data_IF_974953491114
#
_entry.id   IF_974953491114
#
_cell.length_a   1.000
_cell.length_b   1.000
_cell.length_c   1.000
_cell.angle_alpha   90.00
_cell.angle_beta   90.00
_cell.angle_gamma   90.00
#
_symmetry.space_group_name_H-M   'P 1'
#
loop_
_entity.id
_entity.type
_entity.pdbx_description
1 polymer ?
#
# COMPACT_ATOMS: atom_id res chain seq x y z
N UNK A 1 -10.74 5.00 16.73
CA UNK A 1 -9.87 5.63 15.51
C UNK A 1 -10.21 7.42 15.06
N UNK A 2 -11.31 6.92 14.53
CA UNK A 2 -12.18 8.35 13.85
C UNK A 2 -12.12 9.67 15.00
N UNK A 3 -12.94 9.09 16.31
CA UNK A 3 -12.83 10.19 17.19
C UNK A 3 -11.66 10.61 17.72
N UNK A 4 -10.36 10.17 17.81
CA UNK A 4 -9.35 10.85 17.57
C UNK A 4 -8.66 11.70 16.90
N UNK A 5 -8.51 11.42 15.79
CA UNK A 5 -8.64 12.51 14.43
C UNK A 5 -9.32 13.38 14.44
N UNK A 6 -10.66 13.37 15.03
CA UNK A 6 -11.51 14.82 15.21
C UNK A 6 -11.00 15.54 16.41
N UNK A 7 -10.46 14.80 17.45
CA UNK A 7 -9.23 15.85 18.70
C UNK A 7 -7.85 16.79 17.68
N UNK A 8 -7.77 16.16 16.57
CA UNK A 8 -6.58 16.80 16.28
C UNK A 8 -5.00 16.89 17.16
N UNK A 9 -5.17 15.56 17.96
CA UNK A 9 -4.00 14.90 18.48
C UNK A 9 -3.23 14.54 17.68
N UNK A 10 -2.08 14.77 16.99
CA UNK A 10 -1.00 14.33 16.64
C UNK A 10 0.09 12.78 17.17
N UNK A 11 -1.58 12.04 17.97
CA UNK A 11 -0.95 10.94 17.78
C UNK A 11 -1.13 10.24 17.27
N UNK A 12 0.05 8.92 17.45
CA UNK A 12 0.51 7.67 16.77
C UNK A 12 -0.31 6.95 17.31
N UNK A 13 -0.95 6.32 16.96
CA UNK A 13 -1.88 4.83 17.25
C UNK A 13 -1.01 3.74 17.14
N UNK A 14 -1.20 2.48 18.19
CA UNK A 14 -0.67 1.72 18.42
C UNK A 14 -1.82 0.43 18.57
N UNK A 15 -2.38 -0.50 17.83
CA UNK A 15 -3.38 -1.52 18.45
C UNK A 15 -2.99 -2.50 19.09
N UNK A 16 -3.51 -2.96 20.18
CA UNK A 16 -3.22 -3.70 20.89
C UNK A 16 -4.61 -4.93 21.16
N UNK A 17 -4.66 -6.28 20.34
CA UNK A 17 -5.70 -7.41 20.72
C UNK A 17 -5.17 -8.72 21.36
N UNK A 18 -5.45 -9.46 21.34
CA UNK A 18 -5.22 -10.63 21.82
C UNK A 18 -5.28 -11.93 20.44
N UNK A 19 -6.33 -11.09 19.30
CA UNK A 19 -5.61 -12.11 18.39
C UNK A 19 -6.17 -11.00 17.26
N UNK A 20 -5.25 -10.85 15.78
CA UNK A 20 -6.13 -10.03 14.36
C UNK A 20 -5.47 -10.85 13.17
N UNK A 21 -6.13 -11.39 12.40
CA UNK A 21 -5.70 -11.74 11.12
C UNK A 21 -4.81 -10.62 10.70
N UNK A 22 -4.65 -11.25 9.21
CA UNK A 22 -4.04 -10.08 8.30
C UNK A 22 -5.40 -8.84 7.70
N UNK A 23 -6.36 -8.98 7.48
CA UNK A 23 -7.27 -8.44 6.78
C UNK A 23 -7.98 -6.98 7.51
N UNK A 24 -7.81 -7.47 9.47
CA UNK A 24 -7.74 -6.99 10.42
C UNK A 24 -6.73 -5.97 10.55
N UNK A 25 -5.94 -6.47 10.52
CA UNK A 25 -4.27 -5.71 10.55
C UNK A 25 -4.31 -4.74 9.86
N UNK A 26 -4.33 -5.22 8.42
CA UNK A 26 -4.43 -4.05 7.06
C UNK A 26 -5.70 -2.66 7.61
N UNK A 27 -6.62 -3.44 8.00
CA UNK A 27 -8.18 -2.45 8.43
C UNK A 27 -7.38 -1.22 9.35
N UNK A 28 -6.78 -2.01 10.21
CA UNK A 28 -6.13 -0.97 11.24
C UNK A 28 -5.28 -0.06 10.76
N UNK A 29 -4.57 -0.56 9.95
CA UNK A 29 -3.16 0.63 9.26
C UNK A 29 -3.70 1.64 8.44
N UNK A 30 -5.35 1.24 7.66
CA UNK A 30 -5.79 2.08 6.52
C UNK A 30 -6.20 3.37 7.55
N UNK A 31 -7.00 2.97 9.05
CA UNK A 31 -7.73 3.39 9.82
C UNK A 31 -6.47 5.08 10.36
N UNK A 32 -5.61 4.39 10.14
CA UNK A 32 -3.83 5.04 10.78
C UNK A 32 -3.66 4.90 11.47
N UNK A 33 -3.67 3.63 12.15
CA UNK A 33 -2.82 2.64 12.95
C UNK A 33 -1.20 2.65 12.16
N UNK A 34 -0.43 3.01 13.33
CA UNK A 34 1.17 2.62 13.08
C UNK A 34 1.46 1.60 13.60
N UNK A 35 0.92 1.08 14.29
CA UNK A 35 1.57 -0.19 14.82
C UNK A 35 0.36 -1.11 15.46
N UNK A 36 0.77 -2.10 15.50
CA UNK A 36 -0.30 -3.40 15.42
C UNK A 36 1.14 -4.54 16.61
N UNK A 37 0.10 -4.87 17.37
CA UNK A 37 1.22 -6.07 18.17
C UNK A 37 -0.07 -6.90 19.20
N UNK A 38 -0.06 -7.68 19.16
CA UNK A 38 -0.47 -8.96 19.93
C UNK A 38 -0.29 -9.18 21.48
N UNK A 39 -1.17 -9.14 22.00
CA UNK A 39 -1.17 -9.68 23.66
C UNK A 39 -0.07 -10.48 23.95
N UNK A 40 0.25 -11.40 23.35
CA UNK A 40 0.67 -12.70 23.78
C UNK A 40 2.29 -12.00 23.49
N UNK A 41 2.91 -11.72 23.03
CA UNK A 41 4.24 -11.12 22.28
C UNK A 41 4.45 -9.56 23.04
N UNK A 42 3.67 -9.25 23.81
CA UNK A 42 3.66 -7.85 24.67
C UNK A 42 4.78 -7.32 25.58
N UNK A 43 5.57 -7.91 26.46
CA UNK A 43 6.85 -7.37 27.23
C UNK A 43 7.74 -6.47 26.27
N UNK A 44 8.45 -7.40 25.55
CA UNK A 44 9.38 -6.39 25.06
C UNK A 44 9.23 -6.15 23.80
N UNK A 45 8.18 -6.85 22.48
CA UNK A 45 8.55 -5.89 21.56
C UNK A 45 7.32 -5.32 21.53
N UNK A 46 6.37 -4.78 22.35
CA UNK A 46 5.74 -3.86 22.41
C UNK A 46 6.41 -2.29 22.67
N UNK A 47 7.90 -2.75 23.36
CA UNK A 47 8.73 -1.15 23.57
C UNK A 47 9.18 -0.82 22.52
N UNK A 48 10.00 -2.03 21.91
CA UNK A 48 10.53 -1.80 20.46
C UNK A 48 9.70 -1.33 19.60
N UNK A 49 8.49 -1.87 19.41
CA UNK A 49 7.04 -1.51 18.37
C UNK A 49 7.04 0.01 18.44
N UNK A 50 6.47 0.68 20.12
CA UNK A 50 6.30 1.58 19.98
C UNK A 50 7.28 2.43 20.05
N UNK A 51 8.61 2.29 20.02
CA UNK A 51 9.98 3.22 19.61
C UNK A 51 10.11 3.77 18.03
N UNK A 52 9.64 2.32 17.09
CA UNK A 52 9.55 2.18 15.85
C UNK A 52 8.56 3.19 15.24
N UNK A 53 7.63 2.85 16.31
CA UNK A 53 6.03 4.35 16.03
C UNK A 53 6.62 5.57 16.07
N UNK A 54 7.33 5.73 17.56
CA UNK A 54 7.97 7.09 17.44
C UNK A 54 8.92 7.62 16.75
N UNK A 55 9.40 6.99 15.93
CA UNK A 55 10.53 7.32 14.48
C UNK A 55 9.61 7.57 13.59
N UNK A 56 8.49 7.35 13.42
CA UNK A 56 7.75 7.13 12.61
C UNK A 56 7.28 6.08 11.64
N UNK A 57 8.13 4.97 11.62
CA UNK A 57 8.25 3.62 11.25
C UNK A 57 6.64 2.57 11.63
N UNK A 58 6.59 1.87 10.93
CA UNK A 58 5.34 0.60 10.86
C UNK A 58 6.03 -0.12 11.80
N UNK A 59 5.00 -0.72 12.62
CA UNK A 59 5.37 -1.84 13.51
C UNK A 59 4.46 -2.85 13.53
N UNK A 60 4.53 -4.05 12.99
CA UNK A 60 3.47 -5.32 12.57
C UNK A 60 4.01 -6.74 12.74
N UNK A 61 4.50 -6.39 14.14
CA UNK A 61 4.88 -8.14 14.99
C UNK A 61 5.66 -9.08 13.93
N UNK A 62 5.02 -9.84 12.95
CA UNK A 62 6.07 -11.05 12.42
C UNK A 62 5.72 -11.16 11.16
N UNK A 63 4.66 -10.09 10.88
CA UNK A 63 3.95 -10.10 9.76
C UNK A 63 5.29 -8.92 8.75
N UNK A 64 6.03 -9.66 7.54
CA UNK A 64 7.06 -8.91 6.85
C UNK A 64 5.90 -8.08 5.83
N UNK A 65 6.51 -7.02 5.37
CA UNK A 65 6.16 -5.73 4.63
C UNK A 65 5.50 -6.42 3.56
N UNK A 66 5.96 -7.14 2.68
CA UNK A 66 5.69 -8.03 1.52
C UNK A 66 4.42 -8.46 1.83
N UNK A 67 4.14 -9.71 2.91
CA UNK A 67 2.65 -9.76 3.12
C UNK A 67 1.52 -8.73 3.64
N UNK A 68 2.06 -8.18 4.00
CA UNK A 68 1.16 -6.77 4.10
C UNK A 68 0.18 -6.15 3.19
N UNK A 69 1.79 -5.88 1.64
CA UNK A 69 1.53 -5.26 0.48
C UNK A 69 0.27 -6.09 -0.06
N UNK A 70 0.41 -7.35 0.18
CA UNK A 70 -0.44 -8.61 -0.80
C UNK A 70 -1.61 -8.55 -0.12
N UNK A 71 -1.93 -7.98 1.78
CA UNK A 71 -3.05 -8.23 2.51
C UNK A 71 -3.65 -7.32 1.19
N UNK A 72 -3.15 -6.32 1.49
CA UNK A 72 -3.50 -4.83 1.27
C UNK A 72 -4.08 -4.97 -0.06
N UNK A 73 -2.94 -5.83 -1.04
CA UNK A 73 -4.15 -6.20 -2.85
C UNK A 73 -4.62 -6.89 -3.00
N UNK A 74 -5.21 -7.41 -2.23
CA UNK A 74 -6.53 -8.36 -1.53
C UNK A 74 -8.01 -7.64 -1.75
N UNK A 75 -7.57 -6.51 -0.46
CA UNK A 75 -8.69 -5.55 -0.17
C UNK A 75 -9.04 -4.11 -1.48
N UNK A 76 -7.84 -3.84 -1.94
CA UNK A 76 -8.00 -3.17 -3.11
C UNK A 76 -8.72 -4.17 -4.24
N UNK A 77 -8.22 -5.57 -4.55
CA UNK A 77 -8.98 -6.31 -5.19
C UNK A 77 -11.13 -6.58 -4.86
N UNK A 78 -11.25 -6.02 -4.11
CA UNK A 78 -12.72 -6.10 -3.59
C UNK A 78 -13.21 -4.81 -3.97
N UNK A 79 -12.49 -3.21 -3.83
CA UNK A 79 -12.90 -2.13 -4.37
C UNK A 79 -12.90 -1.85 -5.73
N UNK A 80 -14.25 -2.70 -5.80
CA UNK A 80 -14.89 -1.87 -7.50
C UNK A 80 -15.59 -0.80 -7.01
N UNK A 81 -14.23 -0.16 -7.85
CA UNK A 81 -14.93 1.47 -8.25
C UNK A 81 -13.93 2.37 -8.85
N UNK A 82 -14.32 3.21 -9.96
CA UNK A 82 -13.74 4.09 -10.14
C UNK A 82 -12.45 4.89 -9.65
N UNK A 83 -11.19 4.75 -10.34
CA UNK A 83 -10.08 5.20 -10.25
C UNK A 83 -10.12 6.87 -10.09
N UNK A 84 -9.87 7.91 -9.38
CA UNK A 84 -10.12 8.96 -9.88
C UNK A 84 -8.74 9.47 -10.09
N UNK A 85 -8.93 10.02 -11.61
CA UNK A 85 -7.81 10.47 -11.86
C UNK A 85 -7.00 11.31 -11.62
N UNK A 86 -6.09 11.52 -10.28
CA UNK A 86 -5.67 12.07 -9.33
C UNK A 86 -3.50 11.29 -9.64
N UNK A 87 -3.31 12.01 -10.00
CA UNK A 87 -2.15 11.40 -10.46
C UNK A 87 -1.20 11.77 -9.28
N UNK A 88 -1.65 13.30 -8.40
CA UNK A 88 -0.78 13.28 -7.31
C UNK A 88 0.54 13.80 -7.54
N UNK A 89 0.82 14.77 -8.64
CA UNK A 89 2.07 15.08 -9.74
C UNK A 89 3.28 13.56 -9.84
N UNK A 90 2.71 12.78 -9.96
CA UNK A 90 3.55 11.71 -10.66
C UNK A 90 3.12 11.45 -11.94
N UNK A 91 4.32 11.45 -12.77
CA UNK A 91 4.34 11.21 -14.00
C UNK A 91 3.79 9.69 -14.57
N UNK A 92 3.29 9.30 -15.83
CA UNK A 92 2.85 8.22 -15.84
C UNK A 92 3.77 6.97 -15.70
N UNK A 93 4.89 7.33 -16.02
CA UNK A 93 5.66 5.83 -15.39
C UNK A 93 5.95 5.44 -14.01
N UNK A 94 5.76 7.01 -13.14
CA UNK A 94 5.56 6.95 -11.39
C UNK A 94 4.86 6.05 -11.31
N UNK A 95 3.50 6.49 -12.51
CA UNK A 95 2.21 5.82 -11.30
C UNK A 95 2.30 3.73 -11.83
N UNK A 96 3.39 3.53 -13.19
CA UNK A 96 2.82 2.54 -13.78
C UNK A 96 4.03 1.54 -12.19
N UNK A 97 4.85 2.13 -12.03
CA UNK A 97 5.64 1.49 -10.77
C UNK A 97 5.34 1.57 -9.48
N UNK A 98 3.98 2.82 -9.16
CA UNK A 98 3.59 2.87 -7.93
C UNK A 98 2.44 1.69 -8.21
N UNK A 99 1.60 1.14 -9.11
CA UNK A 99 1.00 0.12 -9.10
C UNK A 99 1.72 -1.03 -9.24
N UNK A 100 2.38 -1.37 -9.74
CA UNK A 100 3.47 -2.27 -9.54
C UNK A 100 4.21 -2.52 -8.11
N UNK A 101 4.56 -1.60 -7.39
CA UNK A 101 4.68 -1.87 -5.85
C UNK A 101 3.26 -2.23 -5.12
N UNK A 102 2.02 -1.57 -5.33
CA UNK A 102 1.05 -1.94 -4.84
C UNK A 102 0.65 -3.30 -5.32
N UNK A 103 0.89 -3.97 -6.30
CA UNK A 103 0.86 -5.12 -6.87
C UNK A 103 1.26 -6.29 -6.37
N UNK A 104 2.38 -5.75 -5.27
CA UNK A 104 3.61 -6.92 -4.27
C UNK A 104 4.84 -7.35 -5.26
N UNK A 105 5.08 -6.73 -6.69
CA UNK A 105 6.29 -6.67 -6.72
C UNK A 105 7.37 -6.32 -6.54
N UNK A 106 8.70 -7.24 -6.60
CA UNK A 106 9.77 -6.88 -5.84
C UNK A 106 10.46 -5.52 -6.89
N UNK A 107 11.48 -5.02 -6.42
CA UNK A 107 12.54 -3.75 -7.57
C UNK A 107 12.76 -4.61 -8.75
N UNK A 108 13.45 -5.86 -8.47
CA UNK A 108 14.11 -6.64 -9.39
C UNK A 108 13.30 -7.09 -10.66
N UNK A 109 11.48 -7.35 -9.72
CA UNK A 109 10.45 -8.08 -11.31
C UNK A 109 10.25 -6.37 -12.34
N UNK A 110 9.70 -5.63 -11.18
CA UNK A 110 9.43 -4.18 -11.88
C UNK A 110 10.22 -3.92 -12.93
N UNK A 111 11.92 -3.78 -12.39
CA UNK A 111 13.49 -3.87 -13.37
C UNK A 111 13.30 -4.55 -14.31
N UNK A 112 13.13 -5.65 -14.58
CA UNK A 112 12.58 -6.71 -15.42
C UNK A 112 11.60 -6.03 -16.62
N UNK A 113 10.73 -6.37 -16.09
CA UNK A 113 9.39 -5.74 -16.96
C UNK A 113 10.02 -4.78 -17.39
N UNK A 114 10.16 -3.52 -16.87
CA UNK A 114 10.35 -2.33 -17.49
C UNK A 114 11.84 -1.92 -17.87
N UNK A 115 12.59 -3.27 -18.50
CA UNK A 115 13.72 -2.49 -18.96
C UNK A 115 14.85 -1.94 -18.38
N UNK A 116 14.83 -2.03 -17.14
CA UNK A 116 14.94 -0.92 -16.06
C UNK A 116 16.42 -1.61 -15.57
N UNK A 117 17.32 -1.52 -14.88
CA UNK A 117 18.00 -1.03 -13.67
C UNK A 117 17.45 -0.98 -12.32
N UNK A 118 17.51 -2.53 -11.27
CA UNK A 118 17.23 -2.04 -10.21
C UNK A 118 17.34 -1.02 -9.05
N UNK A 119 18.78 0.02 -9.88
CA UNK A 119 18.93 0.98 -8.96
C UNK A 119 17.95 2.39 -9.50
N UNK A 120 17.52 2.41 -10.86
CA UNK A 120 16.52 3.30 -11.70
C UNK A 120 15.76 2.77 -10.84
N UNK A 121 14.98 2.01 -11.14
CA UNK A 121 13.48 1.54 -9.97
C UNK A 121 14.15 2.38 -8.60
N UNK A 122 14.74 2.05 -7.81
CA UNK A 122 14.72 2.65 -6.29
C UNK A 122 14.94 4.01 -6.60
N UNK A 123 15.09 4.77 -7.96
CA UNK A 123 15.48 5.90 -7.54
C UNK A 123 14.31 6.66 -8.06
N UNK A 124 13.28 5.89 -9.14
CA UNK A 124 11.92 5.90 -9.27
C UNK A 124 11.08 5.90 -7.41
N UNK A 125 11.28 4.68 -6.85
CA UNK A 125 10.38 5.14 -5.68
C UNK A 125 10.80 5.89 -4.81
N UNK A 126 12.10 6.57 -4.67
CA UNK A 126 12.19 7.87 -3.83
C UNK A 126 11.78 8.71 -4.56
N UNK A 127 11.75 9.24 -5.77
CA UNK A 127 10.91 10.39 -6.12
C UNK A 127 9.48 10.21 -6.36
N UNK A 128 8.77 8.87 -6.32
CA UNK A 128 7.20 8.68 -5.90
C UNK A 128 6.87 8.80 -4.21
N UNK A 129 8.00 8.31 -3.55
CA UNK A 129 8.07 8.42 -1.89
C UNK A 129 7.86 10.30 -1.56
N UNK A 130 9.16 11.12 -2.03
CA UNK A 130 8.72 12.20 -2.23
C UNK A 130 7.89 13.11 -2.69
N UNK A 131 6.92 13.02 -3.66
CA UNK A 131 5.93 13.52 -3.99
C UNK A 131 4.75 13.08 -3.69
N UNK A 132 4.59 11.85 -3.23
CA UNK A 132 3.29 11.55 -2.08
C UNK A 132 3.39 11.88 -0.68
N UNK A 133 4.66 12.33 -0.18
CA UNK A 133 4.82 12.46 1.35
C UNK A 133 4.99 11.20 2.43
N UNK A 134 5.12 9.89 1.57
CA UNK A 134 5.61 9.00 2.13
C UNK A 134 6.72 8.24 2.44
N UNK A 135 6.97 7.55 3.40
CA UNK A 135 8.33 6.86 3.45
C UNK A 135 9.00 5.40 3.96
N UNK A 136 7.70 4.87 2.67
CA UNK A 136 7.94 3.39 3.03
C UNK A 136 7.23 2.74 1.86
N UNK A 137 7.04 1.54 2.04
CA UNK A 137 6.97 0.68 0.58
C UNK A 137 5.20 0.45 1.19
N UNK A 138 5.13 0.24 2.42
CA UNK A 138 3.83 0.01 3.00
C UNK A 138 2.71 1.38 3.44
N UNK A 139 3.70 2.55 3.57
CA UNK A 139 3.12 3.72 3.30
C UNK A 139 2.54 3.89 1.77
N UNK A 140 3.40 3.59 0.61
CA UNK A 140 2.99 3.75 -0.42
C UNK A 140 1.91 2.95 -0.71
N UNK A 141 1.55 1.43 -0.48
CA UNK A 141 0.48 0.59 -0.29
C UNK A 141 -1.03 1.78 -0.08
N UNK A 142 -0.82 1.64 1.49
CA UNK A 142 -1.98 1.94 2.04
C UNK A 142 -2.63 3.57 1.63
N UNK A 143 -1.20 3.99 1.00
CA UNK A 143 -1.44 5.35 0.31
C UNK A 143 -2.33 5.66 -1.00
N UNK A 144 -2.03 4.73 -1.68
CA UNK A 144 -2.63 4.31 -3.18
C UNK A 144 -3.77 3.47 -3.09
N UNK A 145 -4.43 2.72 -1.73
CA UNK A 145 -5.82 2.32 -1.46
C UNK A 145 -6.55 3.64 -1.26
N UNK A 146 -5.89 4.26 -0.03
CA UNK A 146 -6.85 5.33 0.28
C UNK A 146 -7.40 6.77 -0.27
N UNK A 147 -6.31 6.53 -1.93
CA UNK A 147 -6.78 7.86 -2.78
C UNK A 147 -7.17 7.14 -3.72
N UNK A 148 -7.46 5.62 -4.04
CA UNK A 148 -7.75 4.87 -5.14
C UNK A 148 -7.12 4.86 -6.34
N UNK A 149 -6.24 4.71 -6.13
CA UNK A 149 -4.80 5.18 -7.09
C UNK A 149 -4.60 3.70 -7.96
N UNK A 150 -5.11 2.88 -7.73
CA UNK A 150 -4.47 1.62 -8.32
C UNK A 150 -5.89 0.92 -8.61
N UNK A 151 -6.26 0.56 -10.10
CA UNK A 151 -6.84 0.34 -11.06
C UNK A 151 -6.71 -1.53 -11.12
N UNK A 152 -7.67 -1.90 -11.15
CA UNK A 152 -7.72 -3.68 -10.83
C UNK A 152 -6.89 -4.40 -11.64
N UNK A 153 -5.96 -3.82 -12.95
CA UNK A 153 -5.43 -4.57 -13.67
C UNK A 153 -4.08 -4.49 -14.28
N UNK A 154 -3.08 -4.44 -12.96
CA UNK A 154 -1.96 -3.85 -13.47
C UNK A 154 -1.05 -5.91 -13.05
N UNK A 155 -0.90 -6.20 -14.34
CA UNK A 155 -0.33 -7.45 -14.39
C UNK A 155 1.44 -6.79 -15.03
N UNK A 156 2.46 -7.26 -14.40
CA UNK A 156 3.19 -7.09 -15.06
C UNK A 156 3.99 -8.39 -16.32
N UNK A 157 3.33 -7.41 -17.23
CA UNK A 157 3.42 -8.38 -18.90
C UNK A 157 1.80 -7.99 -19.39
N UNK A 158 1.21 -7.28 -19.18
CA UNK A 158 -0.14 -6.85 -19.38
C UNK A 158 0.17 -6.42 -21.26
N UNK A 159 0.38 -6.74 -22.38
CA UNK A 159 0.56 -6.11 -23.49
C UNK A 159 -1.16 -5.96 -23.44
N UNK A 160 -1.37 -4.39 -24.51
CA UNK A 160 -2.32 -3.83 -24.99
C UNK A 160 -3.39 -5.02 -25.82
N UNK A 161 -4.41 -5.59 -25.22
CA UNK A 161 -5.25 -6.62 -26.20
C UNK A 161 -6.71 -5.85 -25.70
N UNK A 162 -6.67 -4.38 -26.46
CA UNK A 162 -8.33 -4.34 -27.54
C UNK A 162 -9.31 -5.64 -27.57
N UNK A 163 -10.05 -5.41 -26.31
CA UNK A 163 -11.31 -5.71 -26.41
C UNK A 163 -12.27 -4.78 -27.39
N UNK A 164 -12.67 -4.90 -28.53
CA UNK A 164 -13.55 -4.25 -28.99
C UNK A 164 -14.63 -4.76 -29.08
N UNK A 165 -15.74 -3.81 -28.38
CA UNK A 165 -17.17 -4.84 -27.81
C UNK A 165 -17.92 -4.30 -29.37
N UNK A 166 -18.36 -4.93 -30.22
CA UNK A 166 -19.04 -4.86 -30.97
C UNK A 166 -20.45 -4.89 -30.60
N UNK A 167 -21.50 -4.67 -29.98
CA UNK A 167 -22.64 -4.28 -29.95
C UNK A 167 -23.28 -4.35 -31.67
N UNK A 168 -24.18 -5.80 -31.71
CA UNK A 168 -25.02 -6.02 -32.41
C UNK A 168 -26.42 -6.18 -31.82
N UNK A 169 -27.00 -5.38 -31.89
CA UNK A 169 -28.56 -6.56 -31.27
C UNK A 169 -29.47 -7.00 -32.54
N UNK A 170 -29.86 -8.16 -32.11
CA UNK A 170 -30.84 -9.09 -32.49
C UNK A 170 -32.05 -8.68 -33.01
N UNK A 171 -32.36 -8.94 -34.37
CA UNK A 171 -34.14 -9.17 -34.23
C UNK A 171 -34.40 -10.53 -33.90
#
# INVERSE_FOLDING_TARGET
>A
MQELERLALRARTVVVAAAMDKDEVVEALRLGARGVVLKESASELLVDGIRAVMAGDYWVGDVGVSELVQAVRRIVSHLGRAAQHRNFGLTEREMEIMAAVVGGYANKDIAQSFCLSERTIKNHLTNIFDKLGVSSRLELALFAVNHQLVTHDFSLGGSATNKVSTSAPRR
#
